data_IF_707212056370
#
_entry.id   IF_707212056370
#
_cell.length_a   1.000
_cell.length_b   1.000
_cell.length_c   1.000
_cell.angle_alpha   90.00
_cell.angle_beta   90.00
_cell.angle_gamma   90.00
#
_symmetry.space_group_name_H-M   'P 1'
#
loop_
_entity.id
_entity.type
_entity.pdbx_description
1 polymer ?
#
# COMPACT_ATOMS: atom_id res chain seq x y z
N UNK A 1 -4.92 24.35 34.01
CA UNK A 1 -5.68 24.28 32.31
C UNK A 1 -4.74 23.83 31.83
N UNK A 2 -3.65 24.20 31.71
CA UNK A 2 -2.48 23.65 30.36
C UNK A 2 -1.87 22.23 30.75
N UNK A 3 -1.84 21.57 31.57
CA UNK A 3 -1.43 20.38 31.61
C UNK A 3 -2.18 19.39 30.95
N UNK A 4 -3.69 19.65 31.28
CA UNK A 4 -4.46 19.07 30.60
C UNK A 4 -4.67 18.91 29.13
N UNK A 5 -4.59 20.65 28.96
CA UNK A 5 -4.26 20.78 27.46
C UNK A 5 -3.32 20.43 26.32
N UNK A 6 -1.75 19.70 27.26
CA UNK A 6 -0.76 19.63 26.80
C UNK A 6 -0.59 17.93 26.10
N UNK A 7 -1.06 17.33 27.39
CA UNK A 7 -1.63 15.66 27.48
C UNK A 7 -2.50 15.59 26.22
N UNK A 8 -3.90 16.22 26.42
CA UNK A 8 -4.59 16.21 25.28
C UNK A 8 -4.42 16.31 23.69
N UNK A 9 -3.71 17.48 23.55
CA UNK A 9 -2.63 17.82 22.31
C UNK A 9 -1.49 16.37 21.60
N UNK A 10 -1.09 16.25 22.76
CA UNK A 10 0.54 14.91 22.63
C UNK A 10 -0.89 13.71 22.72
N UNK A 11 -2.20 12.96 22.99
CA UNK A 11 -2.57 11.89 22.61
C UNK A 11 -3.13 12.13 21.28
N UNK A 12 -3.59 13.15 20.61
CA UNK A 12 -4.32 13.56 19.75
C UNK A 12 -3.00 13.44 18.49
N UNK A 13 -1.73 13.84 18.80
CA UNK A 13 -0.57 13.61 17.95
C UNK A 13 -0.14 12.18 17.88
N UNK A 14 0.10 11.33 18.99
CA UNK A 14 0.11 9.68 19.02
C UNK A 14 -0.71 8.97 18.15
N UNK A 15 -2.29 9.94 17.58
CA UNK A 15 -3.40 8.88 17.09
C UNK A 15 -2.93 8.98 15.60
N UNK A 16 -2.14 9.95 15.30
CA UNK A 16 -2.13 10.66 13.88
C UNK A 16 -0.57 9.88 13.36
N UNK A 17 0.45 9.03 14.22
CA UNK A 17 1.72 8.67 13.98
C UNK A 17 1.29 7.18 13.51
N UNK A 18 0.05 6.51 14.20
CA UNK A 18 -0.21 4.79 14.01
C UNK A 18 -1.11 4.46 13.23
N UNK A 19 -1.57 5.34 11.83
CA UNK A 19 -2.91 5.73 11.33
C UNK A 19 -2.36 5.02 10.10
N UNK A 20 -1.35 3.82 9.76
CA UNK A 20 -1.14 2.93 8.69
C UNK A 20 -2.72 2.38 8.11
N UNK A 21 -3.08 3.51 7.15
CA UNK A 21 -4.05 3.49 6.18
C UNK A 21 -4.24 2.27 5.28
N UNK A 22 -4.49 1.42 5.56
CA UNK A 22 -5.13 -0.11 4.83
C UNK A 22 -5.96 0.96 3.90
N UNK A 23 -6.03 1.31 3.52
CA UNK A 23 -7.17 1.93 2.07
C UNK A 23 -7.15 1.22 1.32
N UNK A 24 -8.59 0.48 0.82
CA UNK A 24 -9.08 -0.24 -0.56
C UNK A 24 -8.99 0.41 -1.34
N UNK A 25 -8.48 0.00 -2.49
CA UNK A 25 -8.21 1.11 -3.82
C UNK A 25 -8.69 -0.24 -5.32
N UNK A 26 -9.18 0.43 -6.14
CA UNK A 26 -9.54 0.16 -7.15
C UNK A 26 -8.59 0.20 -8.37
N UNK A 27 -7.72 1.28 -8.13
CA UNK A 27 -6.77 1.58 -9.32
C UNK A 27 -5.18 2.36 -8.58
N UNK A 28 -4.26 2.50 -9.02
CA UNK A 28 -3.40 3.84 -8.61
C UNK A 28 -3.78 5.00 -8.02
N UNK A 29 -4.72 5.79 -9.02
CA UNK A 29 -5.46 6.80 -8.82
C UNK A 29 -5.97 6.99 -7.16
N UNK A 30 -6.25 6.15 -6.59
CA UNK A 30 -6.81 6.19 -5.70
C UNK A 30 -5.85 6.28 -3.90
N UNK A 31 -4.41 5.79 -3.92
CA UNK A 31 -3.85 5.97 -3.39
C UNK A 31 -2.76 7.51 -3.49
N UNK A 32 -1.77 7.79 -2.58
CA UNK A 32 -0.91 8.52 -2.15
C UNK A 32 -0.04 8.42 -3.43
N UNK A 33 0.66 9.52 -3.66
CA UNK A 33 1.61 9.71 -4.68
C UNK A 33 2.90 8.78 -4.72
N UNK A 34 3.39 8.18 -3.21
CA UNK A 34 4.35 7.35 -2.71
C UNK A 34 3.61 5.92 -2.31
N UNK A 35 2.40 5.75 -2.96
CA UNK A 35 1.89 4.70 -2.53
C UNK A 35 1.24 3.81 -3.65
N UNK A 36 0.91 2.54 -3.99
CA UNK A 36 0.91 1.72 -4.63
C UNK A 36 -0.66 0.63 -4.26
N UNK A 37 -1.47 0.49 -5.74
CA UNK A 37 -2.76 -0.18 -4.92
C UNK A 37 -2.34 -2.05 -5.06
N UNK A 38 -2.04 -2.26 -4.42
CA UNK A 38 -1.52 -3.80 -4.32
C UNK A 38 -2.67 -4.94 -3.52
N UNK A 39 -2.77 -6.11 -4.04
CA UNK A 39 -3.33 -7.58 -3.64
C UNK A 39 -2.84 -8.19 -3.12
N UNK A 40 -2.85 -8.66 -2.10
CA UNK A 40 -2.02 -10.62 -1.46
C UNK A 40 -2.63 -11.29 -2.17
N UNK A 41 -2.20 -12.57 -1.82
CA UNK A 41 -2.50 -13.64 -2.69
C UNK A 41 -3.33 -14.50 -2.37
N UNK A 42 -4.01 -14.49 -1.11
CA UNK A 42 -4.95 -15.09 -0.36
C UNK A 42 -6.51 -14.89 -0.98
N UNK A 43 -7.17 -15.79 -0.73
CA UNK A 43 -8.82 -15.97 -1.11
C UNK A 43 -9.48 -14.88 -0.41
N UNK A 44 -10.19 -13.63 -1.33
CA UNK A 44 -10.88 -13.03 -0.61
C UNK A 44 -10.03 -11.69 -0.08
N UNK A 45 -8.51 -11.59 -0.15
CA UNK A 45 -7.84 -10.26 -0.58
C UNK A 45 -8.61 -9.69 -1.00
N UNK A 46 -8.54 -8.28 -0.72
CA UNK A 46 -8.84 -7.15 -1.61
C UNK A 46 -7.76 -6.05 -1.88
N UNK A 47 -7.62 -5.27 -2.59
CA UNK A 47 -6.51 -4.80 -2.99
C UNK A 47 -6.29 -3.28 -1.82
N UNK A 48 -5.17 -2.86 -1.51
CA UNK A 48 -5.33 -1.91 -0.60
C UNK A 48 -4.01 -1.06 -1.26
N UNK A 49 -4.05 0.27 -0.50
CA UNK A 49 -2.97 0.72 -0.86
C UNK A 49 -1.73 0.75 0.13
N UNK A 50 -0.92 0.64 -0.98
CA UNK A 50 0.91 0.33 0.14
C UNK A 50 1.90 1.20 -0.41
N UNK A 51 2.45 1.26 0.86
CA UNK A 51 4.13 2.00 0.21
C UNK A 51 5.08 1.58 -0.58
N UNK A 52 5.29 2.13 -1.66
CA UNK A 52 6.55 2.01 -2.98
C UNK A 52 7.83 1.55 -1.91
N UNK A 53 7.93 0.21 -2.86
CA UNK A 53 9.25 0.06 -1.59
C UNK A 53 10.61 0.82 -1.86
N UNK A 54 11.37 0.82 -0.98
CA UNK A 54 12.64 1.77 -0.24
C UNK A 54 13.99 1.04 -0.90
N UNK A 55 15.18 1.47 -0.99
CA UNK A 55 16.27 1.30 -0.86
C UNK A 55 16.68 -0.10 -0.16
N UNK A 56 17.04 -1.64 -0.74
CA UNK A 56 17.16 -2.36 0.36
C UNK A 56 16.18 -3.44 0.66
N UNK A 57 15.25 -2.86 0.37
CA UNK A 57 13.55 -3.76 1.18
C UNK A 57 13.16 -4.82 0.20
N UNK A 58 12.65 -5.93 0.32
CA UNK A 58 11.79 -6.98 -0.87
C UNK A 58 11.14 -6.12 -1.31
N UNK A 59 11.22 -6.63 -2.98
CA UNK A 59 10.65 -6.73 -3.93
C UNK A 59 10.80 -7.84 -4.75
N UNK A 60 9.49 -7.54 -5.72
CA UNK A 60 9.30 -9.15 -6.76
C UNK A 60 9.70 -8.41 -8.18
N UNK A 61 10.48 -9.08 -8.93
CA UNK A 61 11.10 -9.21 -10.18
C UNK A 61 9.97 -9.24 -11.51
N UNK A 62 9.75 -8.44 -11.84
CA UNK A 62 8.70 -8.66 -13.05
C UNK A 62 7.01 -8.19 -12.33
N UNK A 63 7.23 -8.05 -11.46
CA UNK A 63 5.55 -7.60 -10.98
C UNK A 63 4.86 -6.62 -11.88
N UNK A 64 5.00 -6.44 -12.97
CA UNK A 64 3.80 -5.71 -13.89
C UNK A 64 2.64 -5.50 -13.25
N UNK A 65 1.82 -4.39 -13.03
CA UNK A 65 0.52 -4.33 -13.04
C UNK A 65 -0.25 -4.75 -13.69
N UNK A 66 -1.67 -5.30 -13.20
CA UNK A 66 -2.77 -6.43 -14.03
C UNK A 66 -3.89 -5.87 -13.45
N UNK A 67 -4.62 -6.21 -14.02
CA UNK A 67 -6.31 -5.59 -14.37
C UNK A 67 -6.65 -7.01 -14.07
N UNK A 68 -7.82 -6.94 -12.73
CA UNK A 68 -8.59 -8.13 -12.28
C UNK A 68 -9.41 -7.91 -11.55
N UNK A 69 -10.74 -8.72 -11.73
CA UNK A 69 -11.50 -9.60 -10.87
C UNK A 69 -11.23 -10.17 -9.75
N UNK A 70 -11.89 -9.15 -8.71
CA UNK A 70 -12.21 -9.75 -7.10
C UNK A 70 -13.29 -10.10 -6.68
N UNK A 71 -13.64 -11.01 -6.06
CA UNK A 71 -14.71 -11.19 -5.04
C UNK A 71 -13.99 -11.10 -3.47
N UNK A 72 -15.40 -10.55 -3.31
CA UNK A 72 -15.43 -10.76 -1.14
C UNK A 72 -15.54 -11.83 -0.76
N UNK A 73 -15.56 -11.95 0.45
CA UNK A 73 -16.59 -13.34 1.32
C UNK A 73 -18.12 -13.35 1.26
N UNK A 74 -18.42 -12.30 0.41
CA UNK A 74 -19.86 -11.97 0.64
C UNK A 74 -20.50 -12.00 -0.73
N UNK A 75 -19.37 -12.71 -1.62
CA UNK A 75 -19.47 -12.96 -3.51
C UNK A 75 -20.14 -12.02 -4.49
N UNK A 76 -19.56 -10.40 -3.75
CA UNK A 76 -19.73 -9.25 -4.46
C UNK A 76 -18.47 -9.03 -5.46
N UNK A 77 -18.49 -8.86 -6.48
CA UNK A 77 -17.63 -8.77 -7.58
C UNK A 77 -17.01 -7.28 -7.07
N UNK A 78 -15.86 -7.24 -7.60
CA UNK A 78 -15.11 -6.03 -7.25
C UNK A 78 -14.11 -5.88 -8.89
N UNK A 79 -13.82 -4.64 -9.61
CA UNK A 79 -13.04 -4.56 -10.46
C UNK A 79 -11.79 -3.75 -10.34
N UNK A 80 -10.77 -4.16 -10.07
CA UNK A 80 -9.60 -2.97 -10.08
C UNK A 80 -9.17 -3.28 -11.37
N UNK A 81 -8.02 -1.96 -11.45
CA UNK A 81 -6.98 -1.94 -12.88
C UNK A 81 -5.81 -1.57 -12.07
N UNK A 82 -5.04 -1.89 -13.10
CA UNK A 82 -3.39 -1.89 -12.85
C UNK A 82 -2.54 -2.16 -11.27
N UNK A 83 -3.02 -3.09 -10.94
CA UNK A 83 -2.87 -3.52 -9.27
C UNK A 83 -1.92 -4.05 -9.39
N UNK A 84 -0.98 -4.07 -7.98
CA UNK A 84 0.06 -4.86 -7.66
C UNK A 84 -0.07 -5.96 -7.44
N UNK A 85 0.34 -7.23 -7.65
CA UNK A 85 0.78 -8.66 -6.59
C UNK A 85 1.31 -8.76 -5.48
N UNK A 86 1.11 -8.17 -4.00
CA UNK A 86 1.66 -8.52 -2.82
C UNK A 86 2.35 -6.89 -1.91
N UNK A 87 3.28 -6.85 -3.25
CA UNK A 87 4.14 -5.81 -2.93
C UNK A 87 4.02 -4.78 -4.04
N UNK A 88 4.14 -3.14 -3.43
CA UNK A 88 4.20 -2.09 -4.41
C UNK A 88 5.73 -2.58 -5.75
N UNK A 89 6.27 -1.68 -6.53
CA UNK A 89 7.20 -1.26 -7.29
C UNK A 89 8.21 -0.81 -6.26
N UNK A 90 9.57 -0.73 -6.58
CA UNK A 90 10.17 0.06 -6.02
C UNK A 90 9.86 1.71 -6.38
N UNK A 91 10.48 2.37 -5.09
CA UNK A 91 10.08 4.72 -5.41
C UNK A 91 10.88 4.58 -6.26
N UNK A 92 10.58 5.53 -7.21
CA UNK A 92 11.23 6.21 -8.14
C UNK A 92 12.66 6.44 -8.39
N UNK A 93 13.78 5.80 -9.64
CA UNK A 93 14.89 5.71 -9.03
C UNK A 93 15.57 4.64 -8.94
N UNK A 94 15.16 3.41 -8.24
CA UNK A 94 14.93 2.32 -7.85
C UNK A 94 14.67 1.24 -8.74
N UNK A 95 15.32 0.18 -8.97
CA UNK A 95 15.13 -1.60 -9.98
C UNK A 95 15.06 -2.15 -9.35
N UNK A 96 14.09 -2.83 -9.42
CA UNK A 96 13.84 -4.63 -8.33
C UNK A 96 15.14 -5.52 -8.90
N UNK A 97 16.48 -5.37 -8.39
CA UNK A 97 17.68 -6.64 -8.60
C UNK A 97 17.07 -7.74 -7.77
N UNK A 98 16.96 -8.85 -8.59
CA UNK A 98 17.05 -10.11 -7.56
C UNK A 98 16.14 -10.01 -6.41
N UNK A 99 14.92 -9.19 -6.46
CA UNK A 99 14.03 -9.16 -4.94
C UNK A 99 14.75 -8.68 -3.95
N UNK A 100 15.15 -7.42 -4.42
CA UNK A 100 15.80 -6.10 -3.47
C UNK A 100 15.63 -5.12 -4.80
N UNK A 101 15.20 -3.68 -3.65
CA UNK A 101 15.19 -2.56 -4.67
C UNK A 101 16.89 -2.12 -4.75
N UNK A 102 17.14 -1.46 -5.73
CA UNK A 102 18.41 -1.04 -5.81
C UNK A 102 18.51 0.22 -6.89
N UNK A 103 19.42 1.28 -6.35
CA UNK A 103 19.72 1.95 -7.50
C UNK A 103 20.08 1.66 -9.29
N UNK A 104 18.76 1.99 -10.04
CA UNK A 104 19.16 2.04 -11.39
C UNK A 104 20.61 2.86 -11.76
#
# INVERSE_FOLDING_TARGET
MGLKLAILISLLVLQGVFYVSCQECKSPDDCKPDECCAVGMMRYSVPLCLPMRKEGERCRVGNEPQDKQYYNSYGERRDATSVYRNLCPCSSGLECDKGRCSKI
#
